data_IF_579798968283
#
_entry.id   IF_579798968283
#
_cell.length_a   1.000
_cell.length_b   1.000
_cell.length_c   1.000
_cell.angle_alpha   90.00
_cell.angle_beta   90.00
_cell.angle_gamma   90.00
#
_symmetry.space_group_name_H-M   'P 1'
#
loop_
_entity.id
_entity.type
_entity.pdbx_description
1 polymer ?
#
# COMPACT_ATOMS: atom_id res chain seq x y z
N UNK A 1 -3.79 -9.47 -47.16
CA UNK A 1 -2.99 -7.52 -46.11
C UNK A 1 -3.27 -8.64 -44.80
N UNK A 2 -2.26 -8.12 -44.00
CA UNK A 2 -2.27 -8.30 -42.82
C UNK A 2 -2.96 -7.65 -41.62
N UNK A 3 -4.16 -8.22 -40.56
CA UNK A 3 -4.65 -7.68 -40.02
C UNK A 3 -3.84 -6.51 -39.13
N UNK A 4 -4.19 -5.16 -38.72
CA UNK A 4 -3.04 -5.12 -37.39
C UNK A 4 -3.57 -4.99 -36.02
N UNK A 5 -2.46 -6.14 -35.69
CA UNK A 5 -2.43 -6.90 -34.51
C UNK A 5 -3.04 -5.62 -33.42
N UNK A 6 -4.21 -5.88 -32.44
CA UNK A 6 -4.96 -5.17 -32.39
C UNK A 6 -4.02 -4.97 -30.50
N UNK A 7 -3.11 -3.83 -30.35
CA UNK A 7 -2.68 -3.96 -28.88
C UNK A 7 -3.61 -4.21 -27.80
N UNK A 8 -4.37 -5.27 -27.20
CA UNK A 8 -4.88 -4.94 -26.05
C UNK A 8 -4.09 -5.51 -25.37
N UNK A 9 -3.53 -4.08 -24.50
CA UNK A 9 -3.19 -4.26 -23.07
C UNK A 9 -4.25 -4.04 -22.14
N UNK A 10 -4.62 -5.19 -22.35
CA UNK A 10 -5.68 -6.26 -20.80
C UNK A 10 -5.50 -5.14 -19.84
N UNK A 11 -6.04 -4.12 -19.98
CA UNK A 11 -6.11 -3.13 -18.52
C UNK A 11 -7.48 -3.83 -18.20
N UNK A 12 -7.75 -4.75 -17.28
CA UNK A 12 -8.35 -5.25 -16.70
C UNK A 12 -8.74 -4.30 -15.54
N UNK A 13 -9.85 -3.41 -15.97
CA UNK A 13 -10.45 -2.68 -14.74
C UNK A 13 -11.72 -3.01 -13.84
N UNK A 14 -11.80 -4.44 -13.85
CA UNK A 14 -12.46 -4.92 -12.48
C UNK A 14 -11.51 -5.74 -11.55
N UNK A 15 -10.27 -5.90 -11.93
CA UNK A 15 -9.02 -5.77 -10.90
C UNK A 15 -8.72 -4.84 -9.69
N UNK A 16 -8.68 -3.60 -10.81
CA UNK A 16 -8.76 -2.25 -10.07
C UNK A 16 -9.42 -1.82 -8.99
N UNK A 17 -10.80 -2.36 -9.57
CA UNK A 17 -12.05 -1.76 -8.60
C UNK A 17 -12.12 -2.62 -7.43
N UNK A 18 -11.26 -3.82 -7.97
CA UNK A 18 -11.77 -5.08 -6.70
C UNK A 18 -10.43 -4.74 -5.71
N UNK A 19 -9.25 -4.39 -5.85
CA UNK A 19 -8.32 -3.72 -5.29
C UNK A 19 -8.92 -2.19 -4.31
N UNK A 20 -9.62 -1.23 -5.11
CA UNK A 20 -10.46 0.04 -4.28
C UNK A 20 -11.35 -0.56 -3.34
N UNK A 21 -12.42 -1.46 -4.03
CA UNK A 21 -13.13 -2.30 -2.52
C UNK A 21 -12.02 -2.69 -1.51
N UNK A 22 -11.35 -3.43 -1.75
CA UNK A 22 -9.99 -3.95 -0.75
C UNK A 22 -10.04 -2.66 0.33
N UNK A 23 -9.43 -1.67 -0.28
CA UNK A 23 -8.65 -0.19 0.09
C UNK A 23 -9.72 0.03 1.67
N UNK A 24 -11.03 0.46 0.37
CA UNK A 24 -12.45 0.99 1.35
C UNK A 24 -12.65 0.01 2.43
N UNK A 25 -12.89 -1.37 2.22
CA UNK A 25 -12.84 -2.51 3.35
C UNK A 25 -12.14 -2.09 4.56
N UNK A 26 -10.61 -1.67 4.31
CA UNK A 26 -9.74 -1.40 5.14
C UNK A 26 -9.99 -0.44 5.84
N UNK A 27 -10.40 0.87 5.26
CA UNK A 27 -10.79 2.37 5.80
C UNK A 27 -11.91 1.98 6.89
N UNK A 28 -12.73 1.13 6.30
CA UNK A 28 -14.24 1.32 7.29
C UNK A 28 -14.20 0.25 8.48
N UNK A 29 -13.33 -0.77 8.22
CA UNK A 29 -12.80 -0.90 9.47
C UNK A 29 -11.83 -0.23 10.36
N UNK A 30 -11.34 0.64 9.64
CA UNK A 30 -10.11 1.37 10.80
C UNK A 30 -11.12 2.50 11.52
N UNK A 31 -12.13 3.34 10.99
CA UNK A 31 -13.06 4.13 11.34
C UNK A 31 -13.96 3.64 12.55
N UNK A 32 -13.89 2.27 13.12
CA UNK A 32 -14.40 1.58 14.32
C UNK A 32 -16.24 0.64 13.40
N UNK A 33 -16.43 0.45 12.22
CA UNK A 33 -17.76 0.96 11.58
C UNK A 33 -18.10 -1.01 12.08
N UNK A 34 -18.99 -1.03 12.78
CA UNK A 34 -19.17 -2.37 13.64
C UNK A 34 -20.04 -3.35 12.39
N UNK A 35 -20.06 -2.71 11.25
CA UNK A 35 -21.04 -3.59 10.03
C UNK A 35 -19.98 -4.49 8.91
N UNK A 36 -18.71 -4.25 9.62
CA UNK A 36 -17.77 -5.20 8.61
C UNK A 36 -16.44 -5.63 9.42
N UNK A 37 -16.59 -6.41 10.38
CA UNK A 37 -15.69 -7.02 10.82
C UNK A 37 -14.33 -7.87 10.60
N UNK A 38 -14.86 -8.30 8.81
CA UNK A 38 -13.71 -8.89 8.12
C UNK A 38 -13.05 -7.94 7.15
N UNK A 39 -12.89 -6.58 7.32
CA UNK A 39 -12.52 -5.47 6.44
C UNK A 39 -10.80 -5.34 6.74
N UNK A 40 -10.18 -6.65 7.60
CA UNK A 40 -8.91 -6.63 7.58
C UNK A 40 -8.38 -7.49 6.04
N UNK A 41 -9.33 -8.47 5.98
CA UNK A 41 -9.05 -9.09 4.53
C UNK A 41 -8.73 -8.31 3.68
N UNK A 42 -9.22 -6.90 3.22
CA UNK A 42 -8.82 -6.04 1.93
C UNK A 42 -7.74 -6.20 2.09
N UNK A 43 -6.65 -6.12 2.95
CA UNK A 43 -5.27 -5.95 3.46
C UNK A 43 -4.49 -6.95 2.01
N UNK A 44 -5.25 -8.71 2.44
CA UNK A 44 -4.52 -9.94 1.74
C UNK A 44 -5.06 -9.70 0.54
N UNK A 45 -6.27 -9.20 0.24
CA UNK A 45 -6.66 -8.90 -1.34
C UNK A 45 -6.60 -8.55 -1.98
N UNK A 46 -5.80 -7.31 -1.15
CA UNK A 46 -5.37 -6.15 -1.94
C UNK A 46 -3.39 -6.42 -2.35
N UNK A 47 -2.83 -7.36 -1.98
CA UNK A 47 -1.74 -7.82 -1.86
C UNK A 47 -1.93 -8.77 -2.69
N UNK A 48 -2.53 -9.64 -2.78
CA UNK A 48 -2.52 -10.86 -4.40
C UNK A 48 -2.84 -10.09 -5.54
N UNK A 49 -3.73 -9.26 -5.41
CA UNK A 49 -4.18 -8.78 -6.79
C UNK A 49 -2.80 -7.90 -6.67
N UNK A 50 -2.19 -6.96 -6.50
CA UNK A 50 -1.50 -5.87 -6.95
C UNK A 50 0.10 -7.34 -7.43
N UNK A 51 0.19 -8.18 -6.46
CA UNK A 51 1.65 -9.16 -6.68
C UNK A 51 0.64 -9.89 -8.39
N UNK A 52 0.09 -10.40 -8.97
CA UNK A 52 -0.82 -11.01 -9.39
C UNK A 52 -0.46 -9.91 -11.40
N UNK A 53 -0.62 -8.65 -10.61
CA UNK A 53 -1.00 -7.50 -11.97
C UNK A 53 0.67 -7.15 -12.07
N UNK A 54 1.46 -7.07 -11.09
CA UNK A 54 3.08 -6.83 -11.08
C UNK A 54 3.55 -8.02 -11.99
N UNK A 55 3.26 -9.11 -11.71
CA UNK A 55 3.68 -10.47 -12.77
C UNK A 55 3.48 -10.25 -13.84
N UNK A 56 2.25 -10.20 -14.18
CA UNK A 56 1.31 -10.11 -15.51
C UNK A 56 2.10 -8.94 -16.42
N UNK A 57 2.33 -7.93 -15.97
CA UNK A 57 3.38 -6.93 -16.51
C UNK A 57 4.58 -7.29 -16.64
N UNK A 58 5.23 -7.92 -15.47
CA UNK A 58 6.70 -8.20 -15.95
C UNK A 58 6.53 -9.24 -16.91
N UNK A 59 6.03 -10.26 -17.22
CA UNK A 59 5.60 -11.43 -18.46
C UNK A 59 5.58 -11.19 -19.47
N UNK A 60 4.58 -9.78 -19.80
CA UNK A 60 4.42 -9.42 -20.98
C UNK A 60 5.63 -8.79 -21.46
N UNK A 61 6.37 -8.33 -20.50
CA UNK A 61 7.59 -7.23 -20.86
C UNK A 61 8.59 -8.46 -21.73
N UNK A 62 8.90 -9.21 -20.27
CA UNK A 62 9.61 -10.33 -20.99
C UNK A 62 9.37 -11.00 -22.03
N UNK A 63 7.82 -11.19 -22.49
CA UNK A 63 7.71 -11.98 -23.45
C UNK A 63 7.80 -11.65 -25.04
N UNK A 64 7.77 -9.73 -24.81
CA UNK A 64 7.93 -9.03 -25.75
C UNK A 64 9.37 -8.29 -25.93
N UNK A 65 10.33 -8.42 -25.02
CA UNK A 65 11.64 -7.76 -25.26
C UNK A 65 12.98 -8.84 -24.86
N UNK A 66 12.08 -10.09 -24.69
CA UNK A 66 13.44 -10.70 -23.70
C UNK A 66 14.19 -10.29 -22.46
N UNK A 67 13.72 -9.20 -21.91
CA UNK A 67 14.12 -8.84 -20.71
C UNK A 67 13.16 -7.78 -20.15
N UNK A 68 13.66 -7.65 -18.99
CA UNK A 68 12.92 -7.01 -17.89
C UNK A 68 13.52 -5.67 -17.80
N UNK A 69 12.77 -4.35 -18.03
CA UNK A 69 13.59 -3.28 -17.37
C UNK A 69 13.30 -2.96 -16.02
N UNK A 70 14.22 -3.24 -15.08
CA UNK A 70 13.11 -2.46 -13.84
C UNK A 70 13.59 -1.52 -13.23
N UNK A 71 14.27 -0.76 -14.05
CA UNK A 71 14.42 0.50 -13.77
C UNK A 71 13.63 1.21 -14.16
N UNK A 72 12.80 1.07 -15.34
CA UNK A 72 11.62 1.56 -15.69
C UNK A 72 10.61 0.95 -15.00
N UNK A 73 10.31 -0.08 -14.64
CA UNK A 73 9.27 -0.52 -13.80
C UNK A 73 8.89 0.28 -12.36
N UNK A 74 10.29 0.54 -11.69
CA UNK A 74 10.29 1.00 -10.38
C UNK A 74 9.69 2.60 -10.50
N UNK A 75 10.41 3.17 -11.66
CA UNK A 75 10.25 4.72 -11.54
C UNK A 75 8.66 4.76 -12.14
N UNK A 76 8.66 3.98 -13.14
CA UNK A 76 6.82 4.12 -13.15
C UNK A 76 5.76 3.85 -12.12
N UNK A 77 6.13 3.09 -11.36
CA UNK A 77 5.79 3.02 -9.70
C UNK A 77 5.86 4.47 -9.20
N UNK A 78 7.09 4.87 -8.76
CA UNK A 78 7.46 5.98 -8.08
C UNK A 78 6.93 7.26 -8.47
N UNK A 79 6.78 7.35 -9.52
CA UNK A 79 5.51 8.63 -10.57
C UNK A 79 4.40 8.50 -10.36
N UNK A 80 4.02 7.10 -9.60
CA UNK A 80 2.61 7.28 -9.44
C UNK A 80 2.48 6.99 -7.64
N UNK A 81 3.05 6.63 -7.07
CA UNK A 81 3.24 6.43 -5.56
C UNK A 81 3.49 7.72 -5.28
N UNK A 82 4.44 8.04 -5.13
CA UNK A 82 5.13 9.75 -4.59
C UNK A 82 4.73 10.35 -3.89
N UNK A 83 3.89 11.36 -6.04
CA UNK A 83 3.10 12.91 -5.49
C UNK A 83 1.92 12.30 -3.86
N UNK A 84 1.73 11.15 -4.19
CA UNK A 84 0.22 11.48 -3.54
C UNK A 84 0.75 10.84 -1.97
N UNK A 85 2.08 10.45 -1.79
CA UNK A 85 2.65 10.05 -0.15
C UNK A 85 3.06 11.45 0.41
N UNK A 86 4.20 12.37 -0.56
CA UNK A 86 4.01 14.11 -0.52
C UNK A 86 3.33 14.75 -0.05
N UNK A 87 2.45 14.59 -0.78
CA UNK A 87 1.10 15.54 -0.57
C UNK A 87 0.54 14.92 1.18
N UNK A 88 0.07 14.00 1.14
CA UNK A 88 -0.15 13.43 2.11
C UNK A 88 0.42 14.30 3.76
N UNK A 89 1.81 13.59 3.68
CA UNK A 89 2.78 13.86 4.73
C UNK A 89 2.62 15.49 4.94
N UNK A 90 2.87 16.03 3.83
CA UNK A 90 2.59 17.84 4.07
C UNK A 90 1.62 18.06 4.93
N UNK A 91 0.79 18.01 4.34
CA UNK A 91 -0.87 18.29 4.77
C UNK A 91 -1.05 17.67 6.44
N UNK A 92 -0.74 16.29 6.29
CA UNK A 92 -0.19 16.06 8.31
C UNK A 92 0.71 16.69 8.93
N UNK A 93 1.68 17.23 8.35
CA UNK A 93 2.52 17.73 9.02
C UNK A 93 1.99 19.16 9.06
N UNK A 94 1.51 19.69 8.24
CA UNK A 94 1.13 20.98 8.26
C UNK A 94 0.22 21.20 9.37
N UNK A 95 -0.97 20.24 9.19
CA UNK A 95 -1.80 20.35 10.76
C UNK A 95 -1.32 19.88 11.41
N UNK A 96 -0.55 19.26 11.91
CA UNK A 96 0.08 18.76 13.38
C UNK A 96 0.77 19.89 13.91
N UNK A 97 1.65 20.85 12.90
CA UNK A 97 2.25 22.18 13.21
C UNK A 97 1.69 23.50 13.79
N UNK A 98 0.24 23.39 13.05
CA UNK A 98 -0.98 24.11 13.56
C UNK A 98 -1.21 24.34 15.05
N UNK A 99 -2.06 22.60 14.85
CA UNK A 99 -2.91 22.13 16.50
C UNK A 99 -2.63 21.48 17.33
N UNK A 100 -1.19 21.03 17.41
CA UNK A 100 -0.94 19.78 17.89
C UNK A 100 0.55 19.98 17.92
N UNK A 101 1.21 20.67 18.31
CA UNK A 101 2.69 21.21 18.01
C UNK A 101 3.68 20.35 19.00
N UNK A 102 2.45 19.71 20.32
CA UNK A 102 3.89 18.88 21.35
C UNK A 102 3.72 17.65 20.78
N UNK A 103 3.38 16.80 19.33
CA UNK A 103 3.32 15.81 19.08
C UNK A 103 4.77 15.72 17.96
N UNK A 104 4.93 16.63 17.63
CA UNK A 104 5.72 16.99 16.74
C UNK A 104 7.73 15.81 17.14
N UNK A 105 7.75 16.22 18.28
CA UNK A 105 8.86 15.30 19.02
C UNK A 105 8.70 14.01 18.67
N UNK A 106 7.61 13.63 19.07
CA UNK A 106 7.45 12.07 18.63
C UNK A 106 7.70 11.24 17.42
N UNK A 107 6.87 11.95 16.23
CA UNK A 107 6.69 12.01 14.45
C UNK A 107 7.92 12.12 13.87
N UNK A 108 8.99 12.41 14.24
CA UNK A 108 10.48 13.01 13.73
C UNK A 108 10.69 11.41 12.89
N UNK A 109 10.72 10.06 14.07
CA UNK A 109 11.26 9.23 13.73
C UNK A 109 10.32 8.23 12.60
N UNK A 110 9.00 8.70 12.83
CA UNK A 110 8.00 8.06 12.33
C UNK A 110 7.53 8.67 10.65
N UNK A 111 8.10 9.83 10.44
CA UNK A 111 8.00 10.40 9.19
C UNK A 111 9.36 9.71 8.49
N UNK A 112 10.41 10.15 8.95
CA UNK A 112 11.67 10.17 8.14
C UNK A 112 11.21 7.94 7.89
N UNK A 113 11.11 7.55 8.47
CA UNK A 113 10.94 5.89 8.08
C UNK A 113 9.41 6.24 7.33
N UNK A 114 8.04 6.75 6.74
CA UNK A 114 7.52 6.68 6.07
C UNK A 114 8.05 7.32 5.09
N UNK A 115 8.87 7.99 4.39
CA UNK A 115 9.50 8.82 3.66
C UNK A 115 10.54 8.07 2.95
N UNK A 116 11.33 7.02 3.81
CA UNK A 116 12.13 6.22 3.52
C UNK A 116 11.25 5.00 3.03
N UNK A 117 10.07 4.77 3.29
CA UNK A 117 9.49 4.06 2.61
C UNK A 117 9.92 2.60 3.91
N UNK A 118 9.95 2.62 4.68
CA UNK A 118 10.92 1.50 5.77
C UNK A 118 9.64 1.22 7.10
N UNK A 119 8.37 2.24 7.11
CA UNK A 119 7.65 1.80 8.72
C UNK A 119 7.28 0.82 9.11
N UNK A 120 7.66 -0.31 8.01
CA UNK A 120 6.96 -1.66 8.52
C UNK A 120 8.54 -2.14 8.95
N UNK A 121 9.52 -2.04 8.79
CA UNK A 121 10.95 -2.48 9.11
C UNK A 121 11.46 -1.42 10.55
N UNK A 122 11.27 -0.02 10.51
CA UNK A 122 10.97 0.36 11.91
C UNK A 122 9.99 0.17 13.22
N UNK A 123 8.46 -0.06 12.43
CA UNK A 123 7.97 -0.97 13.57
C UNK A 123 8.76 -2.69 14.19
N UNK A 124 8.68 -3.34 13.31
CA UNK A 124 9.55 -4.04 13.81
C UNK A 124 10.70 -4.28 14.67
N UNK A 125 11.12 -3.08 14.18
CA UNK A 125 12.92 -2.85 15.19
C UNK A 125 12.30 -1.82 16.65
N UNK A 126 11.57 -1.62 16.91
CA UNK A 126 10.80 -1.06 17.76
C UNK A 126 9.74 -1.46 18.27
N UNK A 127 9.48 -3.55 18.20
CA UNK A 127 8.68 -4.07 18.80
C UNK A 127 7.43 -3.80 18.72
N UNK A 128 6.59 -2.85 18.08
CA UNK A 128 5.38 -2.28 17.98
C UNK A 128 4.89 -3.52 16.97
N UNK A 129 4.10 -4.68 17.61
CA UNK A 129 3.35 -5.55 16.69
C UNK A 129 2.37 -4.87 15.72
N UNK A 130 2.53 -4.76 14.59
CA UNK A 130 1.15 -4.31 13.55
C UNK A 130 0.30 -4.98 13.85
N UNK A 131 0.42 -6.42 14.67
CA UNK A 131 -1.10 -6.76 14.54
C UNK A 131 -1.70 -7.33 16.59
N UNK A 132 -0.84 -6.32 16.88
CA UNK A 132 -1.45 -6.26 18.48
C UNK A 132 -2.25 -5.05 18.57
N UNK A 133 -2.35 -4.23 17.14
CA UNK A 133 -3.09 -3.28 16.95
C UNK A 133 -4.32 -3.66 16.29
N UNK A 134 -4.56 -4.97 15.64
CA UNK A 134 -5.55 -5.67 15.15
C UNK A 134 -6.19 -7.07 16.01
N UNK A 135 -5.32 -7.85 16.82
CA UNK A 135 -5.85 -8.67 17.21
C UNK A 135 -6.17 -8.53 18.68
N UNK A 136 -7.33 -9.24 19.14
CA UNK A 136 -7.51 -9.56 20.37
C UNK A 136 -6.36 -9.88 20.99
N UNK A 137 -6.40 -9.65 22.37
CA UNK A 137 -4.76 -10.41 23.18
C UNK A 137 -4.95 -11.62 23.01
N UNK A 138 -3.61 -12.42 22.62
CA UNK A 138 -3.59 -13.72 22.11
C UNK A 138 -4.01 -14.13 24.33
N UNK A 139 -4.69 -15.22 24.00
CA UNK A 139 -5.45 -15.69 25.12
C UNK A 139 -3.80 -16.22 26.04
N UNK A 140 -2.95 -16.39 25.32
CA UNK A 140 -1.79 -16.97 26.08
C UNK A 140 -0.57 -15.91 26.49
N UNK A 141 -1.07 -14.89 26.78
CA UNK A 141 -0.35 -13.72 27.13
C UNK A 141 -0.47 -13.63 28.62
N UNK A 142 -1.65 -14.24 29.40
CA UNK A 142 -1.35 -14.56 30.80
C UNK A 142 -0.73 -15.51 31.50
N UNK A 143 0.41 -15.97 30.73
CA UNK A 143 1.61 -16.88 31.75
C UNK A 143 2.93 -15.71 31.71
#
# INVERSE_FOLDING_TARGET
MPEPLKKNSRYMVGLDSLRGLAILGVILYHINFNWMPGGFLGVTVFFVLSGYLITDILAIEWKNNKRIDLKKFWISRARRLLPGMLIMLIVIIAWITIFHSSLLVKMRGDSLAALLYVSNWWYIYHKLSYFDSFGQPSPLNHF
#
